data_IF_951911959651
#
_entry.id   IF_951911959651
#
_cell.length_a   1.000
_cell.length_b   1.000
_cell.length_c   1.000
_cell.angle_alpha   90.00
_cell.angle_beta   90.00
_cell.angle_gamma   90.00
#
_symmetry.space_group_name_H-M   'P 1'
#
loop_
_entity.id
_entity.type
_entity.pdbx_description
1 polymer ?
#
# COMPACT_ATOMS: atom_id res chain seq x y z
N UNK A 1 6.61 14.69 9.88
CA UNK A 1 5.61 15.93 9.18
C UNK A 1 5.38 16.12 8.22
N UNK A 2 6.48 16.40 7.67
CA UNK A 2 6.90 17.46 6.46
C UNK A 2 7.00 16.79 5.16
N UNK A 3 7.23 15.38 5.41
CA UNK A 3 6.74 14.83 3.89
C UNK A 3 5.95 14.24 3.77
N UNK A 4 4.92 13.97 4.26
CA UNK A 4 3.21 13.48 4.33
C UNK A 4 2.57 14.71 4.03
N UNK A 5 2.45 15.74 4.76
CA UNK A 5 2.01 17.03 4.22
C UNK A 5 2.31 18.01 3.29
N UNK A 6 3.66 17.41 2.94
CA UNK A 6 4.11 18.03 1.06
C UNK A 6 3.57 17.04 0.26
N UNK A 7 3.10 15.73 0.43
CA UNK A 7 3.10 14.79 -0.58
C UNK A 7 1.57 15.02 -1.07
N UNK A 8 0.77 15.61 -0.57
CA UNK A 8 -0.58 15.43 0.08
C UNK A 8 -1.36 16.51 -1.85
N UNK A 9 -0.69 17.03 -1.57
CA UNK A 9 -1.20 18.02 -3.34
C UNK A 9 -1.21 17.41 -4.06
N UNK A 10 -0.31 16.42 -4.66
CA UNK A 10 0.59 15.53 -5.42
C UNK A 10 -0.44 14.51 -5.42
N UNK A 11 -0.27 13.67 -3.65
CA UNK A 11 -1.47 12.72 -4.18
C UNK A 11 -3.38 12.91 -4.33
N UNK A 12 -3.74 14.31 -4.00
CA UNK A 12 -4.81 14.75 -4.37
C UNK A 12 -4.95 15.19 -6.00
N UNK A 13 -3.64 15.37 -6.97
CA UNK A 13 -3.96 15.41 -7.82
C UNK A 13 -3.60 14.65 -8.64
N UNK A 14 -3.24 13.43 -8.18
CA UNK A 14 -2.94 12.44 -9.31
C UNK A 14 -4.77 11.15 -8.59
N UNK A 15 -5.24 11.41 -7.52
CA UNK A 15 -6.86 11.57 -7.84
C UNK A 15 -7.98 11.65 -8.55
N UNK A 16 -7.89 12.84 -8.59
CA UNK A 16 -9.05 13.66 -9.38
C UNK A 16 -8.97 13.35 -10.16
N UNK A 17 -8.68 12.41 -11.27
CA UNK A 17 -9.10 11.64 -12.25
C UNK A 17 -9.67 9.94 -12.29
N UNK A 18 -9.20 9.52 -10.56
CA UNK A 18 -9.83 8.44 -10.01
C UNK A 18 -11.54 8.84 -9.49
N UNK A 19 -12.37 8.34 -11.08
CA UNK A 19 -13.68 8.43 -10.47
C UNK A 19 -14.01 7.41 -11.06
N UNK A 20 -15.28 7.32 -10.50
CA UNK A 20 -16.19 5.79 -10.13
C UNK A 20 -16.94 5.61 -11.62
N UNK A 21 -16.17 5.67 -13.06
CA UNK A 21 -16.56 5.58 -14.30
C UNK A 21 -16.51 4.36 -14.64
N UNK A 22 -17.20 3.18 -13.90
CA UNK A 22 -16.97 1.60 -14.48
C UNK A 22 -15.73 1.38 -14.16
N UNK A 23 -15.03 1.62 -13.46
CA UNK A 23 -13.80 1.11 -13.34
C UNK A 23 -13.15 0.97 -11.82
N UNK A 24 -11.93 0.00 -11.57
CA UNK A 24 -11.47 -0.08 -10.34
C UNK A 24 -11.44 1.54 -9.25
N UNK A 25 -11.79 1.92 -8.11
CA UNK A 25 -11.13 3.20 -7.12
C UNK A 25 -9.94 2.50 -6.96
N UNK A 26 -8.64 3.54 -6.29
CA UNK A 26 -7.64 3.31 -5.77
C UNK A 26 -7.95 3.34 -4.09
N UNK A 27 -7.82 2.59 -3.44
CA UNK A 27 -7.62 2.73 -1.91
C UNK A 27 -6.15 2.27 -1.51
N UNK A 28 -5.96 3.46 -0.66
CA UNK A 28 -4.50 3.81 -0.26
C UNK A 28 -4.00 3.77 1.42
N UNK A 29 -2.98 2.77 1.59
CA UNK A 29 -2.91 3.44 3.02
C UNK A 29 -0.89 3.43 3.31
N UNK A 30 -0.83 4.43 3.81
CA UNK A 30 0.58 4.84 4.46
C UNK A 30 0.52 4.80 5.87
N UNK A 31 1.62 4.18 6.31
CA UNK A 31 2.51 4.13 6.98
C UNK A 31 3.20 4.79 7.54
N UNK A 32 3.48 5.55 8.74
CA UNK A 32 4.53 6.99 8.99
C UNK A 32 5.20 6.58 10.00
N UNK A 33 6.30 6.19 10.73
CA UNK A 33 6.75 5.75 11.91
C UNK A 33 6.73 7.07 12.38
N UNK A 34 6.12 7.76 13.04
CA UNK A 34 6.48 8.85 14.07
C UNK A 34 6.31 8.58 15.41
N UNK A 35 6.67 9.47 16.32
CA UNK A 35 6.71 9.10 17.60
C UNK A 35 5.28 9.65 18.46
N UNK A 36 4.23 10.04 17.69
CA UNK A 36 3.31 10.30 19.01
C UNK A 36 2.67 9.23 18.55
N UNK A 37 1.90 9.12 19.86
CA UNK A 37 0.86 7.86 20.70
C UNK A 37 -0.27 7.91 20.31
N UNK A 38 -0.66 8.27 18.71
CA UNK A 38 -2.02 8.15 18.78
C UNK A 38 -2.16 7.35 17.43
N UNK A 39 -2.31 5.80 17.87
CA UNK A 39 -2.34 4.78 17.22
C UNK A 39 -3.86 4.67 16.54
N UNK A 40 -4.75 5.51 15.83
CA UNK A 40 -5.81 5.89 14.94
C UNK A 40 -5.76 6.56 13.89
N UNK A 41 -5.82 5.55 13.01
CA UNK A 41 -5.01 6.36 11.67
C UNK A 41 -6.19 8.09 11.40
N UNK A 42 -5.75 8.62 10.54
CA UNK A 42 -6.20 10.08 10.04
C UNK A 42 -6.42 9.65 8.64
N UNK A 43 -7.48 10.24 7.96
CA UNK A 43 -7.69 10.48 7.02
C UNK A 43 -6.56 11.35 6.00
N UNK A 44 -6.52 11.24 4.65
CA UNK A 44 -4.92 11.97 4.21
C UNK A 44 -5.66 12.59 2.67
N UNK A 45 -5.90 13.62 2.34
CA UNK A 45 -5.91 14.10 0.86
C UNK A 45 -7.71 13.95 1.45
N UNK A 46 -8.18 14.94 0.19
CA UNK A 46 -9.62 15.60 0.05
C UNK A 46 -10.69 14.48 -0.21
N UNK A 47 -9.93 13.36 -0.82
CA UNK A 47 -10.79 12.36 -1.46
C UNK A 47 -11.17 10.97 -0.19
N UNK A 48 -10.55 11.33 1.25
CA UNK A 48 -10.95 10.81 2.18
C UNK A 48 -10.49 9.04 1.91
N UNK A 49 -9.96 8.72 0.78
CA UNK A 49 -10.01 7.31 0.53
C UNK A 49 -8.69 7.01 0.85
N UNK A 50 -7.37 7.94 1.13
CA UNK A 50 -5.80 7.47 1.93
C UNK A 50 -6.12 7.72 3.42
N UNK A 51 -5.39 6.73 4.11
CA UNK A 51 -5.22 6.41 5.60
C UNK A 51 -3.81 6.72 5.89
N UNK A 52 -3.52 7.64 6.99
CA UNK A 52 -2.21 7.60 7.72
C UNK A 52 -1.89 7.09 8.53
N UNK A 53 -1.33 6.21 9.09
CA UNK A 53 -1.29 5.47 10.12
C UNK A 53 0.26 5.79 10.90
N UNK A 54 0.28 6.19 12.32
CA UNK A 54 1.18 6.64 13.29
C UNK A 54 1.76 5.13 13.55
N UNK A 55 1.76 4.15 13.33
CA UNK A 55 2.31 2.65 13.88
C UNK A 55 3.08 1.90 12.54
N UNK A 56 3.82 1.17 13.20
CA UNK A 56 4.68 0.58 12.65
C UNK A 56 3.93 -0.69 11.56
N UNK A 57 3.28 -0.84 10.18
CA UNK A 57 2.92 -1.59 9.64
C UNK A 57 2.94 -3.15 10.08
N UNK A 58 1.67 -3.72 10.15
CA UNK A 58 1.86 -5.50 10.11
C UNK A 58 2.07 -6.25 9.22
N UNK A 59 2.88 -5.86 8.32
CA UNK A 59 3.06 -6.82 7.33
C UNK A 59 2.54 -7.97 7.03
N UNK A 60 2.52 -8.88 7.80
CA UNK A 60 2.29 -10.45 7.99
C UNK A 60 0.66 -10.16 7.92
N UNK A 61 -0.19 -9.59 8.60
CA UNK A 61 -1.67 -9.43 7.96
C UNK A 61 -1.78 -8.45 6.68
N UNK A 62 -1.61 -7.66 6.31
CA UNK A 62 -1.50 -7.09 5.54
C UNK A 62 -1.00 -7.65 4.36
N UNK A 63 -0.16 -8.51 4.06
CA UNK A 63 0.38 -9.23 2.73
C UNK A 63 -0.93 -10.23 3.14
N UNK A 64 -0.87 -11.07 3.87
CA UNK A 64 -2.34 -12.12 3.96
C UNK A 64 -3.48 -11.44 3.47
N UNK A 65 -4.06 -10.45 3.78
CA UNK A 65 -5.32 -9.78 3.77
C UNK A 65 -5.38 -9.61 2.10
N UNK A 66 -4.04 -8.82 1.40
CA UNK A 66 -3.82 -8.95 0.08
C UNK A 66 -3.83 -9.88 -0.45
N UNK A 67 -2.93 -11.16 0.04
CA UNK A 67 -3.26 -12.05 -0.79
C UNK A 67 -4.73 -13.21 -1.20
N UNK A 68 -5.30 -12.99 0.07
CA UNK A 68 -6.72 -13.28 0.03
C UNK A 68 -7.60 -12.56 -0.85
N UNK A 69 -7.54 -11.50 -1.18
CA UNK A 69 -7.99 -10.91 -2.41
C UNK A 69 -9.74 -10.16 -1.53
N UNK A 70 -9.87 -10.55 -0.32
CA UNK A 70 -11.04 -10.45 0.43
C UNK A 70 -11.33 -9.32 0.53
N UNK A 71 -10.62 -8.07 0.37
CA UNK A 71 -10.83 -6.95 0.08
C UNK A 71 -10.60 -5.96 -0.59
N UNK A 72 -10.66 -6.34 -1.82
CA UNK A 72 -10.89 -5.56 -3.00
C UNK A 72 -12.06 -6.76 -4.11
N UNK A 73 -13.00 -5.89 -4.21
CA UNK A 73 -14.04 -6.85 -4.88
C UNK A 73 -13.38 -6.76 -6.24
N UNK A 74 -13.14 -8.39 -6.34
CA UNK A 74 -12.42 -8.93 -7.53
C UNK A 74 -13.97 -8.58 -8.70
N UNK A 75 -13.32 -8.03 -9.92
CA UNK A 75 -14.21 -7.94 -10.83
C UNK A 75 -13.54 -9.52 -11.96
N UNK A 76 -14.62 -10.18 -12.30
CA UNK A 76 -14.03 -11.15 -12.88
C UNK A 76 -13.80 -11.20 -14.32
N UNK A 77 -12.21 -11.41 -14.53
CA UNK A 77 -11.30 -11.61 -15.79
C UNK A 77 -10.30 -10.64 -15.69
N UNK A 78 -9.89 -10.28 -14.80
CA UNK A 78 -8.44 -9.28 -14.43
C UNK A 78 -7.40 -9.60 -13.75
N UNK A 79 -5.98 -10.03 -14.55
CA UNK A 79 -4.98 -10.23 -13.74
C UNK A 79 -4.22 -9.37 -12.84
N UNK A 80 -4.50 -9.92 -11.53
CA UNK A 80 -3.90 -8.84 -10.28
C UNK A 80 -2.81 -9.69 -10.49
N UNK A 81 -1.48 -8.77 -10.20
CA UNK A 81 -0.23 -8.37 -9.90
C UNK A 81 0.09 -8.05 -8.67
N UNK A 82 0.86 -8.50 -7.41
CA UNK A 82 1.49 -7.41 -6.46
C UNK A 82 2.82 -6.68 -6.66
N UNK A 83 2.35 -5.99 -6.54
CA UNK A 83 3.38 -4.56 -7.05
C UNK A 83 4.84 -4.73 -6.83
N UNK A 84 5.82 -4.14 -7.16
CA UNK A 84 7.49 -4.48 -6.80
C UNK A 84 7.35 -3.73 -5.56
N UNK A 85 8.31 -4.49 -4.82
CA UNK A 85 8.69 -4.23 -3.17
C UNK A 85 10.48 -3.39 -3.26
N UNK A 86 10.34 -1.94 -3.02
CA UNK A 86 11.69 -1.44 -2.79
C UNK A 86 11.58 -0.94 -1.07
N UNK A 87 12.67 -1.62 -0.48
CA UNK A 87 12.35 -1.41 0.92
C UNK A 87 14.11 -1.30 1.27
N UNK A 88 14.71 -1.05 2.35
CA UNK A 88 16.04 -0.89 2.63
C UNK A 88 16.17 -2.72 3.13
N UNK A 89 17.54 -2.95 3.01
CA UNK A 89 17.54 -4.36 3.35
C UNK A 89 16.98 -5.65 3.54
N UNK A 90 17.15 -5.10 5.65
CA UNK A 90 16.05 -5.86 6.42
C UNK A 90 14.54 -5.74 6.10
N UNK A 91 14.07 -4.57 6.08
CA UNK A 91 12.53 -5.15 5.43
C UNK A 91 12.56 -5.63 4.46
N UNK A 92 13.50 -5.43 3.22
CA UNK A 92 12.86 -6.07 2.00
C UNK A 92 13.71 -7.44 2.28
N UNK A 93 14.34 -8.04 3.14
CA UNK A 93 14.27 -9.26 3.15
C UNK A 93 13.18 -9.89 4.02
N UNK A 94 13.05 -9.45 5.09
CA UNK A 94 11.55 -9.47 5.71
C UNK A 94 10.33 -9.60 5.11
N UNK A 95 9.79 -8.76 4.07
CA UNK A 95 8.99 -8.66 3.16
C UNK A 95 9.22 -9.96 2.10
N UNK A 96 10.11 -9.99 1.84
CA UNK A 96 10.66 -11.35 1.27
C UNK A 96 10.17 -12.63 1.72
N UNK A 97 10.52 -13.06 2.63
CA UNK A 97 10.14 -13.75 3.30
C UNK A 97 8.34 -13.65 3.97
N UNK A 98 7.74 -13.24 4.19
CA UNK A 98 6.43 -13.13 4.06
C UNK A 98 5.90 -13.72 2.77
N UNK A 99 5.91 -13.01 1.32
CA UNK A 99 5.47 -13.22 0.18
C UNK A 99 5.51 -14.06 0.02
N UNK A 100 7.10 -14.74 -0.02
CA UNK A 100 6.86 -15.69 -0.10
C UNK A 100 6.45 -17.41 0.08
N UNK A 101 5.33 -17.19 1.09
CA UNK A 101 4.16 -18.15 1.79
C UNK A 101 3.09 -17.98 0.83
N UNK A 102 3.20 -16.96 0.05
CA UNK A 102 1.88 -16.64 -0.97
C UNK A 102 1.96 -16.96 -2.13
N UNK A 103 2.97 -17.60 -2.96
CA UNK A 103 3.70 -17.65 -4.42
C UNK A 103 2.77 -18.50 -5.32
N UNK A 104 2.28 -19.52 -4.29
CA UNK A 104 1.14 -20.12 -4.84
C UNK A 104 -0.38 -19.89 -5.33
N UNK A 105 -0.30 -18.81 -4.62
CA UNK A 105 -1.61 -18.02 -4.77
C UNK A 105 -2.37 -16.95 -5.99
N UNK A 106 -1.45 -17.03 -7.17
CA UNK A 106 -1.37 -16.60 -7.78
C UNK A 106 -0.65 -14.80 -7.89
N UNK A 107 -0.07 -15.13 -6.78
CA UNK A 107 0.92 -13.71 -6.32
C UNK A 107 2.52 -13.60 -7.62
N UNK A 108 2.79 -12.83 -8.01
CA UNK A 108 3.96 -12.17 -8.62
C UNK A 108 4.75 -11.18 -8.01
N UNK A 109 5.85 -11.89 -7.34
CA UNK A 109 6.67 -11.05 -6.74
C UNK A 109 8.03 -10.71 -7.38
N UNK A 110 7.91 -9.12 -7.64
CA UNK A 110 8.95 -8.19 -8.34
C UNK A 110 9.40 -7.65 -6.78
N UNK A 111 11.29 -7.87 -7.27
CA UNK A 111 12.09 -7.65 -5.94
C UNK A 111 12.68 -6.56 -6.62
N UNK A 112 12.46 -5.31 -6.73
CA UNK A 112 13.29 -3.97 -7.21
C UNK A 112 14.58 -3.50 -6.06
N UNK A 113 15.63 -3.09 -6.38
CA UNK A 113 16.61 -2.35 -5.82
C UNK A 113 16.58 -0.97 -6.00
N UNK A 114 16.61 -0.64 -4.37
CA UNK A 114 16.44 0.94 -4.52
C UNK A 114 17.48 1.38 -4.72
N UNK A 115 17.57 2.65 -5.64
CA UNK A 115 18.77 3.64 -6.03
C UNK A 115 18.27 4.75 -6.02
N UNK A 116 18.72 5.52 -4.79
CA UNK A 116 18.76 6.97 -4.31
C UNK A 116 19.17 7.43 -5.05
N UNK A 117 18.55 8.26 -6.72
CA UNK A 117 19.56 9.52 -7.08
C UNK A 117 19.37 10.76 -6.79
#
# INVERSE_FOLDING_TARGET
>A
MDIAVAAEPLLNSLLDDDVLDGGYILEMSFYVEYKSKAGKGSPFGEHHRAIIYDVVPDYDNIISAEASGDHINRVSNTQEEMGPVSAKDELRDHLTVIVRKYLDQRVKFHKLEFQPS
#
